data_IF_313971612793
#
_entry.id   IF_313971612793
#
_cell.length_a   1.000
_cell.length_b   1.000
_cell.length_c   1.000
_cell.angle_alpha   90.00
_cell.angle_beta   90.00
_cell.angle_gamma   90.00
#
_symmetry.space_group_name_H-M   'P 1'
#
loop_
_entity.id
_entity.type
_entity.pdbx_description
1 polymer ?
#
# COMPACT_ATOMS: atom_id res chain seq x y z
N UNK A 1 -9.15 -27.64 0.19
CA UNK A 1 -9.45 -26.42 -0.07
C UNK A 1 -9.45 -26.30 -1.85
N UNK A 2 -10.32 -25.89 -2.41
CA UNK A 2 -10.59 -25.50 -3.66
C UNK A 2 -10.49 -24.29 -3.90
N UNK A 3 -9.04 -23.76 -4.97
CA UNK A 3 -9.00 -22.32 -5.11
C UNK A 3 -10.01 -21.93 -6.53
N UNK A 4 -10.79 -21.03 -6.21
CA UNK A 4 -11.30 -19.96 -7.02
C UNK A 4 -10.91 -18.45 -7.38
N UNK A 5 -10.34 -19.15 -8.79
CA UNK A 5 -8.83 -17.47 -9.48
C UNK A 5 -10.54 -16.38 -9.86
N UNK A 6 -10.43 -15.45 -9.54
CA UNK A 6 -11.07 -14.32 -9.80
C UNK A 6 -10.16 -13.23 -10.51
N UNK A 7 -11.08 -12.74 -11.27
CA UNK A 7 -10.53 -11.59 -12.53
C UNK A 7 -11.23 -10.28 -12.52
N UNK A 8 -11.07 -9.39 -11.92
CA UNK A 8 -11.91 -8.34 -11.27
C UNK A 8 -11.55 -6.63 -12.57
N UNK A 9 -12.91 -6.20 -12.75
CA UNK A 9 -12.95 -4.94 -13.03
C UNK A 9 -13.72 -4.03 -12.65
N UNK A 10 -14.05 -3.16 -13.08
CA UNK A 10 -15.21 -1.75 -12.72
C UNK A 10 -16.38 -2.58 -12.76
N UNK A 11 -16.90 -2.99 -13.90
CA UNK A 11 -18.25 -3.42 -13.71
C UNK A 11 -18.92 -4.93 -13.52
N UNK A 12 -17.78 -6.06 -13.57
CA UNK A 12 -18.43 -7.27 -13.58
C UNK A 12 -16.65 -7.50 -12.98
N UNK A 13 -16.82 -9.25 -12.65
CA UNK A 13 -15.33 -10.10 -12.45
C UNK A 13 -15.76 -11.18 -13.07
N UNK A 14 -15.27 -12.03 -13.12
CA UNK A 14 -15.00 -13.40 -13.89
C UNK A 14 -14.56 -14.15 -12.58
N UNK A 15 -15.32 -15.53 -12.36
CA UNK A 15 -15.01 -16.28 -11.43
C UNK A 15 -14.71 -17.80 -12.18
N UNK A 16 -13.28 -18.15 -11.89
CA UNK A 16 -12.90 -19.48 -12.51
C UNK A 16 -13.15 -21.03 -11.65
N UNK A 17 -13.90 -21.42 -11.74
CA UNK A 17 -14.32 -22.86 -10.80
C UNK A 17 -13.24 -24.05 -11.00
N UNK A 18 -12.47 -24.66 -10.44
CA UNK A 18 -11.78 -26.02 -10.89
C UNK A 18 -12.95 -27.19 -11.52
N UNK A 19 -12.70 -28.00 -12.60
CA UNK A 19 -13.33 -28.95 -12.93
C UNK A 19 -11.97 -30.01 -13.30
N UNK A 20 -12.59 -31.24 -13.57
CA UNK A 20 -11.77 -32.63 -13.61
C UNK A 20 -11.02 -32.27 -14.74
N UNK A 21 -11.26 -31.37 -16.28
CA UNK A 21 -10.60 -31.00 -16.92
C UNK A 21 -10.94 -29.45 -17.74
N UNK A 22 -9.66 -28.99 -16.27
CA UNK A 22 -9.91 -27.32 -16.74
C UNK A 22 -10.83 -26.58 -15.66
N UNK A 23 -11.33 -25.42 -16.23
CA UNK A 23 -12.23 -24.97 -15.56
C UNK A 23 -13.02 -23.82 -15.85
N UNK A 24 -14.46 -23.96 -15.76
CA UNK A 24 -15.84 -23.62 -15.74
C UNK A 24 -15.65 -22.12 -15.20
N UNK A 25 -15.58 -21.00 -16.14
CA UNK A 25 -15.77 -19.47 -15.61
C UNK A 25 -17.39 -18.95 -15.62
N UNK A 26 -17.42 -18.41 -14.81
CA UNK A 26 -18.82 -17.64 -14.92
C UNK A 26 -18.87 -15.98 -14.32
N UNK A 27 -19.39 -15.07 -15.48
CA UNK A 27 -19.56 -13.73 -14.78
C UNK A 27 -20.54 -13.56 -14.51
N UNK A 28 -20.38 -12.30 -13.15
CA UNK A 28 -20.71 -11.64 -12.26
C UNK A 28 -20.87 -10.48 -12.12
N UNK A 29 -21.71 -9.18 -11.90
CA UNK A 29 -21.80 -7.95 -12.12
C UNK A 29 -21.17 -7.66 -10.88
N UNK A 30 -20.14 -6.72 -10.55
CA UNK A 30 -19.32 -6.04 -9.84
C UNK A 30 -20.22 -5.67 -8.53
N UNK A 31 -20.86 -5.66 -8.21
CA UNK A 31 -22.07 -4.91 -6.97
C UNK A 31 -22.56 -5.80 -6.21
N UNK A 32 -23.34 -5.29 -5.02
CA UNK A 32 -23.59 -5.90 -3.92
C UNK A 32 -24.51 -7.31 -4.25
N UNK A 33 -25.68 -7.50 -5.33
CA UNK A 33 -26.58 -8.31 -5.84
C UNK A 33 -25.23 -9.30 -6.43
N UNK A 34 -24.37 -8.91 -7.62
CA UNK A 34 -23.61 -10.12 -7.99
C UNK A 34 -22.93 -10.62 -7.48
N UNK A 35 -22.51 -9.99 -6.11
CA UNK A 35 -21.64 -10.56 -5.54
C UNK A 35 -22.16 -11.78 -4.56
N UNK A 36 -23.17 -11.70 -4.23
CA UNK A 36 -24.13 -12.27 -2.99
C UNK A 36 -24.41 -13.30 -3.73
N UNK A 37 -25.09 -13.28 -5.16
CA UNK A 37 -25.58 -14.69 -5.73
C UNK A 37 -23.79 -15.38 -6.42
N UNK A 38 -22.46 -15.01 -6.39
CA UNK A 38 -21.86 -15.75 -6.32
C UNK A 38 -21.41 -16.29 -5.03
N UNK A 39 -21.21 -15.76 -4.20
CA UNK A 39 -21.17 -15.93 -2.65
C UNK A 39 -22.35 -17.37 -2.10
N UNK A 40 -23.39 -17.39 -2.77
CA UNK A 40 -24.40 -18.26 -2.35
C UNK A 40 -23.48 -19.96 -3.53
N UNK A 41 -22.94 -19.60 -4.29
CA UNK A 41 -22.54 -21.28 -4.53
C UNK A 41 -20.67 -21.11 -3.97
N UNK A 42 -20.59 -20.31 -2.72
CA UNK A 42 -19.22 -21.31 -2.46
C UNK A 42 -19.96 -21.55 -1.23
N UNK A 43 -18.81 -22.71 -0.59
CA UNK A 43 -19.32 -23.16 0.50
C UNK A 43 -17.71 -22.41 1.31
N UNK A 44 -17.70 -21.96 2.60
CA UNK A 44 -16.51 -21.80 3.50
C UNK A 44 -15.47 -22.44 3.80
N UNK A 45 -16.12 -23.88 3.81
CA UNK A 45 -15.24 -25.05 4.19
C UNK A 45 -14.38 -25.50 3.24
N UNK A 46 -14.56 -25.69 2.22
CA UNK A 46 -14.07 -26.01 0.89
C UNK A 46 -13.32 -25.00 0.02
N UNK A 47 -13.85 -24.00 -0.34
CA UNK A 47 -13.41 -22.82 -1.37
C UNK A 47 -12.85 -21.38 -0.53
N UNK A 48 -12.02 -21.37 -1.67
CA UNK A 48 -11.21 -20.24 -0.77
C UNK A 48 -11.19 -18.97 -2.28
N UNK A 49 -11.29 -18.01 -2.48
CA UNK A 49 -10.71 -17.37 -3.54
C UNK A 49 -9.72 -16.22 -3.59
N UNK A 50 -8.60 -16.38 -4.81
CA UNK A 50 -7.81 -15.97 -5.00
C UNK A 50 -7.93 -14.63 -6.46
N UNK A 51 -7.99 -13.36 -5.94
CA UNK A 51 -7.78 -12.24 -6.73
C UNK A 51 -6.39 -11.78 -7.17
N UNK A 52 -6.21 -10.94 -8.05
CA UNK A 52 -4.85 -9.66 -8.29
C UNK A 52 -5.96 -8.75 -7.10
N UNK A 53 -4.80 -7.97 -6.79
CA UNK A 53 -4.80 -6.26 -6.27
C UNK A 53 -5.05 -5.49 -7.44
N UNK A 54 -6.27 -5.28 -8.21
CA UNK A 54 -6.62 -3.98 -8.79
C UNK A 54 -7.38 -2.76 -8.88
N UNK A 55 -6.58 -2.71 -7.56
CA UNK A 55 -6.71 -0.99 -7.64
C UNK A 55 -8.46 -1.25 -6.01
N UNK A 56 -8.92 -0.47 -6.02
CA UNK A 56 -10.34 -0.34 -5.28
C UNK A 56 -11.46 -1.20 -5.83
N UNK A 57 -11.26 -1.76 -6.94
CA UNK A 57 -12.42 -2.79 -7.35
C UNK A 57 -12.41 -4.00 -7.04
N UNK A 58 -11.22 -4.45 -6.22
CA UNK A 58 -11.49 -5.85 -5.55
C UNK A 58 -12.40 -5.75 -3.88
N UNK A 59 -12.29 -4.37 -3.55
CA UNK A 59 -12.52 -4.55 -2.19
C UNK A 59 -14.24 -4.52 -1.50
N UNK A 60 -15.23 -4.44 -2.31
CA UNK A 60 -16.06 -4.44 -1.87
C UNK A 60 -16.42 -6.15 -2.18
N UNK A 61 -15.70 -6.84 -3.06
CA UNK A 61 -15.88 -8.49 -2.85
C UNK A 61 -15.27 -9.15 -1.92
N UNK A 62 -13.96 -8.68 -1.62
CA UNK A 62 -13.31 -8.86 -0.24
C UNK A 62 -14.26 -8.33 1.23
N UNK A 63 -14.73 -7.57 1.28
CA UNK A 63 -15.20 -7.27 2.18
C UNK A 63 -16.71 -7.95 2.71
N UNK A 64 -17.25 -8.34 1.30
CA UNK A 64 -18.81 -9.15 1.40
C UNK A 64 -18.15 -10.90 1.21
N UNK A 65 -16.94 -11.34 0.89
CA UNK A 65 -16.62 -12.23 1.14
C UNK A 65 -15.90 -12.70 2.95
N UNK A 66 -15.71 -12.00 3.08
CA UNK A 66 -15.04 -11.62 4.73
C UNK A 66 -16.29 -12.13 5.77
N UNK A 67 -17.24 -10.88 5.73
CA UNK A 67 -18.54 -10.72 6.08
C UNK A 67 -19.17 -12.08 6.05
N UNK A 68 -19.28 -13.35 5.03
CA UNK A 68 -19.91 -14.08 4.53
C UNK A 68 -18.72 -15.25 5.22
N UNK A 69 -17.58 -15.05 5.79
CA UNK A 69 -16.48 -16.27 6.36
C UNK A 69 -15.70 -16.93 5.21
N UNK A 70 -15.96 -16.43 3.69
CA UNK A 70 -15.30 -17.24 2.70
C UNK A 70 -13.58 -16.29 2.66
N UNK A 71 -13.07 -17.62 2.55
CA UNK A 71 -11.33 -16.60 2.85
C UNK A 71 -11.29 -16.43 1.43
N UNK A 72 -10.04 -14.80 1.42
CA UNK A 72 -9.69 -14.75 0.29
C UNK A 72 -8.54 -14.53 0.03
N UNK A 73 -7.98 -14.39 -0.51
CA UNK A 73 -6.52 -14.14 -0.88
C UNK A 73 -5.90 -13.14 -2.14
N UNK A 74 -5.37 -12.00 -1.89
CA UNK A 74 -5.27 -10.64 -2.36
C UNK A 74 -3.55 -10.96 -2.70
N UNK A 75 -3.61 -11.08 -3.98
CA UNK A 75 -2.05 -11.14 -5.00
C UNK A 75 -1.97 -10.13 -5.41
N UNK A 76 -0.61 -9.65 -5.48
CA UNK A 76 0.42 -8.67 -6.03
C UNK A 76 0.25 -8.79 -7.50
N UNK A 77 0.07 -7.76 -8.17
CA UNK A 77 -0.21 -8.24 -9.76
C UNK A 77 1.18 -8.37 -10.30
N UNK A 78 2.42 -8.27 -9.84
CA UNK A 78 3.71 -8.50 -10.47
C UNK A 78 3.85 -9.73 -10.07
N UNK A 79 3.09 -10.64 -8.86
CA UNK A 79 3.56 -12.20 -9.21
C UNK A 79 2.73 -12.82 -10.03
N UNK A 80 1.16 -12.41 -10.12
CA UNK A 80 0.81 -13.10 -11.85
C UNK A 80 0.74 -12.86 -13.02
N UNK A 81 1.95 -11.70 -12.97
CA UNK A 81 2.32 -11.63 -14.38
C UNK A 81 3.48 -12.30 -14.58
N UNK A 82 4.17 -12.61 -14.11
CA UNK A 82 5.42 -13.37 -13.78
C UNK A 82 5.21 -14.57 -14.01
N UNK A 83 3.63 -15.39 -13.07
CA UNK A 83 3.43 -16.35 -12.88
C UNK A 83 2.72 -16.97 -14.59
N UNK A 84 2.14 -15.85 -15.36
CA UNK A 84 1.51 -15.70 -16.80
C UNK A 84 2.56 -16.07 -17.47
N UNK A 85 3.96 -15.48 -17.40
CA UNK A 85 4.92 -15.23 -17.81
C UNK A 85 5.41 -16.83 -18.26
N UNK A 86 5.89 -17.77 -16.69
CA UNK A 86 6.58 -19.09 -16.47
C UNK A 86 5.40 -20.17 -17.34
N UNK A 87 4.21 -19.78 -17.38
CA UNK A 87 3.55 -20.84 -18.38
C UNK A 87 2.98 -20.66 -19.14
N UNK A 88 3.75 -19.51 -19.79
CA UNK A 88 4.12 -19.26 -22.00
C UNK A 88 2.57 -18.82 -22.28
N UNK A 89 1.69 -18.27 -21.47
CA UNK A 89 0.58 -17.68 -21.40
C UNK A 89 0.32 -16.55 -22.43
N UNK A 90 -0.16 -16.48 -23.63
CA UNK A 90 -0.05 -16.15 -24.75
C UNK A 90 -1.42 -15.07 -24.88
N UNK A 91 -2.47 -15.70 -24.99
CA UNK A 91 -3.78 -15.27 -24.75
C UNK A 91 -4.07 -14.69 -23.44
N UNK A 92 -5.15 -13.44 -23.76
CA UNK A 92 -5.17 -12.50 -22.68
C UNK A 92 -6.90 -12.42 -22.71
N UNK A 93 -7.48 -12.91 -21.72
CA UNK A 93 -9.26 -12.60 -21.53
C UNK A 93 -9.54 -13.24 -20.27
N UNK A 94 -10.18 -12.48 -20.19
CA UNK A 94 -10.79 -12.28 -18.70
C UNK A 94 -10.96 -13.71 -17.83
N UNK A 95 -11.51 -15.30 -18.76
CA UNK A 95 -11.65 -15.90 -18.37
C UNK A 95 -10.32 -16.97 -18.37
N UNK A 96 -9.69 -16.48 -19.15
CA UNK A 96 -8.17 -17.16 -19.20
C UNK A 96 -7.59 -16.43 -17.79
N UNK A 97 -7.48 -15.19 -17.61
CA UNK A 97 -6.62 -14.47 -16.40
C UNK A 97 -7.46 -14.90 -15.01
N UNK A 98 -8.68 -15.18 -14.67
CA UNK A 98 -9.63 -15.81 -14.28
C UNK A 98 -8.97 -17.24 -13.55
N UNK A 99 -8.73 -18.55 -15.01
CA UNK A 99 -8.42 -19.29 -15.02
C UNK A 99 -6.69 -19.72 -13.98
N UNK A 100 -5.69 -18.62 -14.40
CA UNK A 100 -4.70 -18.56 -14.22
C UNK A 100 -4.45 -18.16 -12.67
N UNK A 101 -5.52 -17.53 -12.74
CA UNK A 101 -5.60 -16.83 -10.90
C UNK A 101 -5.69 -17.98 -9.83
N UNK A 102 -6.93 -18.98 -10.77
CA UNK A 102 -7.17 -20.30 -9.56
C UNK A 102 -6.39 -21.38 -10.04
N UNK A 103 -5.47 -21.43 -11.40
CA UNK A 103 -4.48 -22.30 -11.42
C UNK A 103 -2.92 -22.00 -9.92
N UNK A 104 -2.87 -20.64 -10.08
CA UNK A 104 -1.63 -19.96 -8.98
C UNK A 104 -2.79 -20.14 -7.83
N UNK A 105 -3.39 -20.33 -7.38
CA UNK A 105 -4.30 -20.92 -6.13
C UNK A 105 -3.87 -21.69 -5.55
N UNK A 106 -4.08 -22.85 -6.23
CA UNK A 106 -3.76 -24.54 -6.78
C UNK A 106 -2.55 -24.77 -6.15
N UNK A 107 -1.45 -24.36 -6.89
CA UNK A 107 0.01 -24.44 -6.82
C UNK A 107 1.03 -23.91 -5.55
N UNK A 108 0.35 -22.23 -5.23
CA UNK A 108 1.06 -21.50 -4.69
C UNK A 108 0.19 -21.52 -2.81
N UNK A 109 -1.28 -21.57 -2.71
CA UNK A 109 -1.56 -21.79 -1.54
C UNK A 109 -1.66 -20.38 -0.73
N UNK A 110 -1.90 -19.36 -1.63
CA UNK A 110 -1.67 -18.05 -0.60
C UNK A 110 -2.84 -17.81 0.48
N UNK A 111 -1.79 -17.58 1.52
CA UNK A 111 -2.48 -17.35 2.86
C UNK A 111 -4.03 -16.28 2.77
N UNK A 112 -4.74 -16.22 3.58
CA UNK A 112 -6.10 -15.56 3.31
C UNK A 112 -5.50 -13.94 3.85
N UNK A 113 -5.97 -13.05 2.74
CA UNK A 113 -5.75 -11.58 3.52
C UNK A 113 -6.70 -11.23 4.53
N UNK A 114 -5.63 -10.83 5.43
CA UNK A 114 -6.88 -10.15 6.83
C UNK A 114 -7.30 -8.78 5.85
N UNK A 115 -8.65 -8.62 6.38
CA UNK A 115 -9.15 -7.78 6.14
C UNK A 115 -9.01 -6.18 7.23
N UNK A 116 -8.88 -5.47 6.83
CA UNK A 116 -8.59 -4.40 7.83
C UNK A 116 -9.65 -3.88 8.56
N UNK A 117 -9.32 -3.70 9.33
CA UNK A 117 -10.98 -2.87 10.25
C UNK A 117 -11.41 -1.78 9.82
N UNK A 118 -12.19 -1.41 9.80
CA UNK A 118 -13.27 -0.41 9.26
C UNK A 118 -12.67 0.94 9.28
N UNK A 119 -12.38 1.33 10.67
CA UNK A 119 -11.78 2.17 11.14
C UNK A 119 -9.92 2.43 10.04
N UNK A 120 -9.66 1.63 9.92
CA UNK A 120 -8.25 1.80 9.07
C UNK A 120 -8.86 1.97 8.01
N UNK A 121 -9.70 1.24 6.98
CA UNK A 121 -10.50 1.65 5.89
C UNK A 121 -10.76 3.52 5.56
N UNK A 122 -11.52 3.67 6.75
CA UNK A 122 -11.63 5.02 7.06
C UNK A 122 -10.51 6.00 6.90
N UNK A 123 -9.69 5.74 7.57
CA UNK A 123 -7.91 6.27 7.64
C UNK A 123 -7.10 6.17 6.41
N UNK A 124 -7.49 5.30 5.47
CA UNK A 124 -7.01 4.83 4.06
C UNK A 124 -7.17 5.71 3.27
N UNK A 125 -8.52 6.06 3.16
CA UNK A 125 -9.77 6.80 2.25
C UNK A 125 -9.13 8.49 2.77
N UNK A 126 -9.38 8.54 4.13
CA UNK A 126 -8.61 10.50 4.30
C UNK A 126 -6.98 10.29 3.74
N UNK A 127 -6.38 9.68 3.75
CA UNK A 127 -5.28 9.36 3.22
C UNK A 127 -4.60 9.78 2.08
N UNK A 128 -5.95 9.31 1.45
CA UNK A 128 -5.93 9.18 -0.24
C UNK A 128 -6.55 10.52 -0.09
N UNK A 129 -7.29 11.05 0.25
CA UNK A 129 -7.87 12.28 0.10
C UNK A 129 -6.93 13.84 -0.01
N UNK A 130 -6.96 13.39 0.80
CA UNK A 130 -5.20 14.28 1.58
C UNK A 130 -4.12 14.55 0.70
N UNK A 131 -3.69 13.19 0.17
CA UNK A 131 -2.58 13.42 -1.04
C UNK A 131 -2.97 13.37 -1.91
N UNK A 132 -4.47 13.80 -2.61
CA UNK A 132 -4.98 13.95 -3.74
C UNK A 132 -4.95 15.69 -3.86
N UNK A 133 -5.58 16.25 -2.60
CA UNK A 133 -5.72 17.73 -2.48
C UNK A 133 -4.21 18.61 -2.40
N UNK A 134 -3.01 17.87 -2.04
CA UNK A 134 -1.99 18.41 -1.54
C UNK A 134 -1.66 18.44 -2.93
N UNK A 135 -1.54 17.12 -4.21
CA UNK A 135 -1.14 16.95 -5.18
C UNK A 135 -1.63 18.32 -6.05
N UNK A 136 -3.20 18.84 -6.10
CA UNK A 136 -3.63 19.71 -6.69
C UNK A 136 -3.07 21.48 -6.28
N UNK A 137 -3.05 21.25 -4.71
CA UNK A 137 -2.49 22.76 -4.39
C UNK A 137 -0.77 23.02 -4.79
N UNK A 138 0.08 21.78 -5.03
CA UNK A 138 1.36 21.86 -5.55
C UNK A 138 1.11 22.42 -6.88
N UNK A 139 0.69 21.58 -7.70
CA UNK A 139 -0.05 22.05 -9.01
C UNK A 139 -0.42 23.41 -9.09
N UNK A 140 -1.23 23.92 -8.52
CA UNK A 140 -1.74 25.41 -8.71
C UNK A 140 -0.95 26.55 -7.89
N UNK A 141 -0.05 26.03 -6.93
CA UNK A 141 0.87 27.07 -6.26
C UNK A 141 2.06 27.24 -7.39
N UNK A 142 2.50 26.20 -8.63
CA UNK A 142 3.40 25.81 -9.68
C UNK A 142 2.65 26.86 -10.70
N UNK A 143 1.79 26.51 -11.03
CA UNK A 143 0.99 28.01 -12.13
C UNK A 143 1.00 29.14 -11.75
N UNK A 144 0.72 29.83 -10.70
CA UNK A 144 0.69 30.96 -10.20
C UNK A 144 1.84 31.36 -10.24
N UNK A 145 3.19 30.38 -9.48
CA UNK A 145 4.38 30.65 -9.86
C UNK A 145 5.27 30.74 -11.11
N UNK A 146 4.45 30.45 -12.28
CA UNK A 146 4.58 30.63 -13.21
C UNK A 146 3.93 31.66 -14.23
N UNK A 147 3.12 32.36 -13.31
CA UNK A 147 2.60 33.72 -13.98
C UNK A 147 3.26 34.88 -13.42
N UNK A 148 4.05 34.90 -12.29
CA UNK A 148 5.03 36.01 -11.77
C UNK A 148 6.09 36.61 -12.69
N UNK A 149 6.28 35.84 -13.50
CA UNK A 149 7.18 36.50 -14.42
C UNK A 149 6.67 37.10 -15.77
N UNK A 150 5.36 36.60 -16.29
CA UNK A 150 5.05 37.51 -17.27
C UNK A 150 5.00 39.05 -17.17
N UNK A 151 5.12 39.67 -18.35
CA UNK A 151 4.87 41.02 -18.20
C UNK A 151 3.33 41.86 -17.90
N UNK A 152 2.69 41.04 -18.77
CA UNK A 152 1.08 41.09 -18.64
C UNK A 152 0.64 40.05 -17.67
N UNK A 153 -0.10 40.65 -16.49
CA UNK A 153 -0.47 39.53 -15.69
C UNK A 153 -2.51 40.38 -15.08
N UNK A 154 -2.93 39.32 -15.89
CA UNK A 154 -4.28 39.20 -15.20
C UNK A 154 -5.08 39.29 -14.09
N UNK A 155 -5.26 40.35 -13.36
CA UNK A 155 -5.39 39.73 -11.71
C UNK A 155 -6.89 39.24 -11.70
N UNK A 156 -7.76 39.44 -12.17
CA UNK A 156 -8.76 38.22 -12.15
C UNK A 156 -8.43 36.25 -11.76
N UNK A 157 -7.33 36.26 -13.15
CA UNK A 157 -6.99 35.11 -12.96
C UNK A 157 -5.49 34.27 -11.60
N UNK A 158 -5.07 35.31 -11.57
CA UNK A 158 -4.50 35.72 -10.24
C UNK A 158 -5.22 35.43 -9.06
N UNK A 159 -6.34 35.88 -8.53
CA UNK A 159 -7.30 36.37 -7.55
C UNK A 159 -8.19 34.73 -7.43
N UNK A 160 -8.29 33.84 -8.34
CA UNK A 160 -8.93 32.78 -8.67
C UNK A 160 -8.06 31.54 -8.44
N UNK A 161 -6.86 31.88 -8.93
CA UNK A 161 -5.78 30.95 -7.95
C UNK A 161 -5.45 31.12 -6.84
N UNK A 162 -5.50 32.27 -6.24
CA UNK A 162 -5.20 32.29 -4.91
C UNK A 162 -6.10 31.83 -4.21
N UNK A 163 -7.73 32.55 -4.19
CA UNK A 163 -8.57 31.61 -3.84
C UNK A 163 -8.59 30.08 -3.87
N UNK A 164 -8.22 29.35 -5.13
CA UNK A 164 -7.92 27.86 -4.99
C UNK A 164 -7.05 26.87 -3.84
N UNK A 165 -6.19 28.07 -3.74
CA UNK A 165 -4.82 27.44 -2.77
C UNK A 165 -5.76 27.60 -1.70
N UNK A 166 -6.52 28.89 -0.94
CA UNK A 166 -6.60 29.17 0.17
C UNK A 166 -7.72 28.09 0.93
N UNK A 167 -8.19 27.43 -0.53
CA UNK A 167 -9.57 26.71 -0.24
C UNK A 167 -8.94 24.95 -0.02
N UNK A 168 -7.91 25.08 -0.63
CA UNK A 168 -7.25 23.54 -0.99
C UNK A 168 -6.76 23.69 0.69
N UNK A 169 -5.77 24.70 1.10
CA UNK A 169 -5.03 24.92 2.46
C UNK A 169 -5.83 24.23 3.35
N UNK A 170 -7.19 24.73 3.67
CA UNK A 170 -8.11 25.13 4.48
C UNK A 170 -9.08 23.18 4.09
N UNK A 171 -9.16 22.72 3.27
CA UNK A 171 -9.57 21.12 3.05
C UNK A 171 -8.63 20.14 3.38
N UNK A 172 -7.46 20.55 3.34
CA UNK A 172 -6.50 19.58 3.47
C UNK A 172 -6.26 19.60 5.10
N UNK A 173 -5.81 20.65 5.95
CA UNK A 173 -5.72 20.85 7.39
C UNK A 173 -7.26 20.25 8.18
N UNK A 174 -8.33 20.46 7.30
CA UNK A 174 -9.68 19.83 7.87
C UNK A 174 -9.91 18.40 8.01
N UNK A 175 -9.71 17.71 6.73
CA UNK A 175 -9.26 16.68 6.96
C UNK A 175 -7.88 15.63 7.60
N UNK A 176 -7.19 16.33 7.68
CA UNK A 176 -6.20 16.16 8.88
C UNK A 176 -6.25 15.77 10.27
N UNK A 177 -6.80 16.91 10.70
CA UNK A 177 -8.00 17.06 12.12
C UNK A 177 -8.34 15.88 11.98
N UNK A 178 -9.43 15.45 11.35
CA UNK A 178 -10.16 14.44 11.25
C UNK A 178 -9.74 13.11 11.12
N UNK A 179 -8.48 13.00 10.98
CA UNK A 179 -7.59 11.99 10.64
C UNK A 179 -7.02 11.46 11.78
N UNK A 180 -6.51 12.77 12.71
CA UNK A 180 -5.85 12.59 13.83
C UNK A 180 -6.81 12.66 15.00
N UNK A 181 -7.67 13.03 15.13
CA UNK A 181 -9.18 12.47 15.93
C UNK A 181 -9.85 10.96 15.97
N UNK A 182 -9.49 10.35 14.57
CA UNK A 182 -10.19 8.88 14.53
C UNK A 182 -8.27 8.31 14.92
N UNK A 183 -7.37 8.36 14.76
CA UNK A 183 -6.49 7.93 14.92
C UNK A 183 -6.16 8.18 16.50
N UNK A 184 -6.62 9.23 17.45
CA UNK A 184 -6.21 9.75 18.99
C UNK A 184 -7.39 8.86 19.73
N UNK A 185 -8.89 8.76 18.83
CA UNK A 185 -9.61 7.77 19.69
C UNK A 185 -9.46 6.21 20.09
N UNK A 186 -8.83 5.67 18.65
CA UNK A 186 -9.38 4.59 18.03
C UNK A 186 -7.74 3.76 18.76
N UNK A 187 -6.49 4.24 18.32
CA UNK A 187 -4.84 3.97 18.30
C UNK A 187 -4.09 4.91 19.56
N UNK A 188 -4.69 5.17 20.17
CA UNK A 188 -4.43 6.31 21.33
C UNK A 188 -2.84 5.25 21.79
N UNK A 189 -2.86 4.51 22.21
CA UNK A 189 -2.02 3.59 23.17
C UNK A 189 -0.41 3.63 21.92
N UNK A 190 -0.92 3.19 20.52
CA UNK A 190 -0.16 2.85 19.48
C UNK A 190 0.71 4.54 19.51
N UNK A 191 -0.17 5.32 19.40
CA UNK A 191 0.14 6.69 18.82
C UNK A 191 1.13 7.64 19.79
N UNK A 192 0.62 7.34 21.14
CA UNK A 192 1.72 7.15 22.37
C UNK A 192 2.87 6.59 22.31
N UNK A 193 3.03 5.66 22.17
CA UNK A 193 4.52 4.86 21.72
C UNK A 193 5.28 5.35 20.72
N UNK A 194 4.58 5.39 20.00
CA UNK A 194 5.18 6.09 18.67
C UNK A 194 5.93 7.33 18.52
N UNK A 195 4.70 8.20 19.12
CA UNK A 195 5.21 10.34 19.29
C UNK A 195 6.85 9.86 20.63
N UNK A 196 6.50 8.91 21.72
CA UNK A 196 7.11 8.71 22.54
C UNK A 196 8.80 8.38 22.02
N UNK A 197 8.77 8.21 20.87
CA UNK A 197 10.93 8.25 20.30
C UNK A 197 10.72 9.46 19.72
N UNK A 198 11.74 9.99 19.68
CA UNK A 198 12.47 11.44 19.46
C UNK A 198 13.05 11.17 18.06
N UNK A 199 12.37 12.00 16.89
CA UNK A 199 11.74 11.78 15.60
C UNK A 199 10.83 11.46 14.89
N UNK A 200 10.02 10.66 15.65
CA UNK A 200 8.60 10.23 15.52
C UNK A 200 7.92 11.21 15.74
N UNK A 201 7.26 11.80 14.54
CA UNK A 201 6.22 13.09 14.81
C UNK A 201 4.92 11.99 14.72
N UNK A 202 3.55 13.34 15.19
CA UNK A 202 1.97 12.19 14.84
C UNK A 202 1.86 11.91 13.09
N UNK A 203 2.23 13.22 12.45
CA UNK A 203 2.46 12.44 10.65
C UNK A 203 2.94 11.31 10.70
N UNK A 204 4.31 10.84 10.57
CA UNK A 204 4.31 9.56 10.95
C UNK A 204 3.71 8.43 11.80
N UNK A 205 3.77 8.97 12.85
CA UNK A 205 2.76 7.69 13.62
C UNK A 205 2.10 7.48 13.05
N UNK A 206 0.76 8.35 12.50
CA UNK A 206 -0.38 8.00 12.19
C UNK A 206 -0.27 7.26 10.95
N UNK A 207 0.70 7.61 9.99
CA UNK A 207 0.99 6.60 8.62
C UNK A 207 1.60 5.55 8.51
N UNK A 208 1.99 5.03 9.86
CA UNK A 208 2.78 3.84 10.41
C UNK A 208 1.64 2.92 10.39
N UNK A 209 0.44 3.40 11.40
CA UNK A 209 -0.45 2.82 12.21
C UNK A 209 -1.13 2.40 10.73
N UNK A 210 -1.55 3.33 9.70
CA UNK A 210 -2.26 2.79 8.70
C UNK A 210 -1.75 1.92 7.68
N UNK A 211 -0.41 2.08 7.67
CA UNK A 211 0.11 1.02 7.21
C UNK A 211 -0.17 -0.06 7.67
N UNK A 212 0.06 -0.30 8.83
CA UNK A 212 0.72 -1.20 9.57
C UNK A 212 -1.07 -1.83 10.21
N UNK A 213 -1.32 -1.82 9.72
CA UNK A 213 -3.06 -1.56 10.42
C UNK A 213 -3.48 -1.67 11.82
N UNK A 214 -2.53 -0.59 12.92
CA UNK A 214 -2.50 -0.49 13.88
C UNK A 214 -1.70 -1.65 13.97
N UNK A 215 -0.52 -2.22 13.54
CA UNK A 215 0.46 -2.86 13.94
C UNK A 215 -0.11 -4.66 14.00
N UNK A 216 -0.95 -5.06 13.25
CA UNK A 216 -1.68 -5.89 13.09
C UNK A 216 -1.47 -6.96 11.65
N UNK A 217 -0.96 -6.05 11.03
CA UNK A 217 -0.28 -6.81 10.03
C UNK A 217 1.14 -7.70 9.31
N UNK A 218 1.82 -7.58 10.63
CA UNK A 218 3.30 -7.98 10.85
C UNK A 218 3.38 -8.57 12.25
N UNK A 219 4.09 -9.68 12.32
CA UNK A 219 4.40 -10.24 13.57
C UNK A 219 5.80 -9.52 13.78
N UNK A 220 6.49 -9.12 13.28
CA UNK A 220 8.10 -8.96 13.28
C UNK A 220 8.57 -7.73 12.38
N UNK A 221 10.13 -6.79 12.69
CA UNK A 221 10.40 -5.80 12.01
C UNK A 221 10.65 -6.19 10.55
N UNK A 222 11.13 -7.16 10.34
CA UNK A 222 11.97 -7.46 9.19
C UNK A 222 10.84 -7.75 7.99
N UNK A 223 9.63 -8.28 8.35
CA UNK A 223 8.26 -8.13 7.81
C UNK A 223 7.93 -6.63 7.45
N UNK A 224 7.91 -6.22 8.40
CA UNK A 224 7.69 -4.29 7.80
C UNK A 224 9.21 -3.61 7.04
N UNK A 225 10.31 -3.82 7.44
CA UNK A 225 10.96 -3.45 6.75
C UNK A 225 11.16 -3.38 5.20
N UNK A 226 10.69 -4.92 4.63
CA UNK A 226 10.34 -5.47 3.87
C UNK A 226 9.46 -4.68 3.35
N UNK A 227 8.14 -4.69 3.70
CA UNK A 227 7.08 -3.80 2.95
C UNK A 227 7.07 -2.54 2.86
N UNK A 228 8.34 -1.82 3.82
CA UNK A 228 8.54 -0.54 3.17
C UNK A 228 9.59 -0.54 2.53
N UNK A 229 10.17 -1.07 2.12
CA UNK A 229 11.11 -1.74 0.81
C UNK A 229 12.61 -0.72 1.40
N UNK A 230 12.98 -0.50 2.50
CA UNK A 230 13.97 -0.14 2.83
C UNK A 230 15.16 -1.79 3.31
N UNK A 231 14.51 -3.01 2.88
CA UNK A 231 15.61 -3.73 3.03
C UNK A 231 16.65 -3.47 1.84
N UNK A 232 17.73 -3.94 2.24
CA UNK A 232 18.95 -4.02 1.29
C UNK A 232 18.84 -5.36 0.20
N UNK A 233 18.89 -5.31 -0.73
CA UNK A 233 19.20 -6.19 -1.99
C UNK A 233 20.11 -6.66 -1.81
N UNK A 234 20.18 -7.98 -1.35
CA UNK A 234 21.78 -8.69 -1.96
C UNK A 234 22.14 -9.73 -2.93
N UNK A 235 22.54 -9.03 -4.11
CA UNK A 235 23.15 -10.12 -4.72
C UNK A 235 24.66 -10.59 -4.85
N UNK A 236 24.63 -11.81 -5.09
CA UNK A 236 26.02 -12.52 -5.00
C UNK A 236 25.91 -13.88 -6.00
N UNK A 237 26.76 -13.99 -6.74
CA UNK A 237 26.36 -15.57 -7.79
C UNK A 237 28.03 -15.95 -7.56
N UNK A 238 28.53 -16.82 -7.16
CA UNK A 238 29.92 -17.78 -7.01
C UNK A 238 30.64 -17.01 -6.31
N UNK A 239 31.92 -16.69 -6.61
CA UNK A 239 32.74 -16.10 -6.30
C UNK A 239 33.10 -14.58 -6.76
N UNK A 240 32.91 -14.59 -8.20
CA UNK A 240 33.02 -12.76 -8.78
C UNK A 240 31.66 -12.02 -8.97
N UNK A 241 30.68 -12.45 -8.43
CA UNK A 241 29.52 -11.44 -8.26
C UNK A 241 29.59 -11.35 -6.49
N UNK A 242 29.78 -9.90 -5.98
CA UNK A 242 29.71 -9.51 -5.12
C UNK A 242 29.24 -7.82 -4.95
N UNK A 243 27.74 -7.60 -5.44
CA UNK A 243 26.97 -6.34 -5.64
C UNK A 243 26.92 -6.00 -4.13
N UNK A 244 27.35 -4.54 -3.08
CA UNK A 244 26.67 -4.30 -2.47
C UNK A 244 25.11 -3.99 -2.45
N UNK A 245 24.70 -4.78 -1.72
CA UNK A 245 23.24 -4.43 -2.03
C UNK A 245 22.35 -2.72 -2.14
N UNK A 246 21.93 -2.57 -2.92
CA UNK A 246 20.82 -1.10 -2.74
C UNK A 246 19.27 -1.27 -1.64
N UNK A 247 18.73 -0.09 -1.49
CA UNK A 247 17.58 -0.49 -1.15
C UNK A 247 16.97 -1.27 -1.58
N UNK A 248 15.80 -2.38 -1.61
CA UNK A 248 14.99 -2.37 -2.14
C UNK A 248 13.89 -1.35 -2.29
N UNK A 249 13.30 -0.78 -3.40
CA UNK A 249 12.63 0.14 -3.76
C UNK A 249 11.35 -0.33 -3.78
N UNK A 250 11.11 -1.65 -3.61
CA UNK A 250 9.74 -2.08 -4.05
C UNK A 250 8.69 -2.30 -2.52
N UNK A 251 8.08 -0.89 -2.57
CA UNK A 251 7.52 -0.65 -1.00
C UNK A 251 6.80 0.32 -1.37
N UNK A 252 6.35 0.86 -0.31
CA UNK A 252 5.67 2.31 0.19
C UNK A 252 6.47 3.90 -0.05
N UNK A 253 6.79 4.16 -0.96
CA UNK A 253 7.90 4.86 -1.03
C UNK A 253 7.66 6.89 -0.03
N UNK A 254 6.41 6.84 0.56
CA UNK A 254 5.91 8.16 1.21
C UNK A 254 6.29 7.42 2.52
N UNK A 255 6.19 6.54 3.05
CA UNK A 255 7.09 5.84 4.30
C UNK A 255 8.21 6.11 4.39
N UNK A 256 9.03 5.88 3.31
CA UNK A 256 10.16 5.95 2.93
C UNK A 256 11.03 6.78 3.64
N UNK A 257 10.02 8.20 2.39
CA UNK A 257 10.92 9.44 2.67
C UNK A 257 10.66 10.04 3.98
N UNK A 258 9.23 10.09 4.58
CA UNK A 258 9.06 9.71 5.96
C UNK A 258 10.18 9.80 7.34
N UNK A 259 10.27 8.13 7.18
CA UNK A 259 11.29 7.31 7.86
C UNK A 259 12.29 8.23 7.56
N UNK A 260 12.82 8.96 6.28
CA UNK A 260 13.78 9.26 6.52
C UNK A 260 14.59 10.37 7.12
N UNK A 261 13.24 11.34 6.73
CA UNK A 261 13.53 12.96 7.57
C UNK A 261 13.67 12.49 9.07
N UNK A 262 12.48 11.68 9.29
CA UNK A 262 12.88 11.14 10.97
C UNK A 262 14.03 10.20 11.72
N UNK A 263 14.93 9.77 11.16
CA UNK A 263 16.21 9.28 10.92
C UNK A 263 16.77 10.29 11.04
N UNK A 264 16.59 11.15 9.85
CA UNK A 264 17.52 12.52 10.81
C UNK A 264 17.27 13.34 11.62
N UNK A 265 16.01 13.75 12.16
CA UNK A 265 15.70 14.42 13.20
C UNK A 265 16.65 13.42 14.56
N UNK A 266 16.17 12.24 14.44
CA UNK A 266 16.31 11.19 15.23
C UNK A 266 17.72 11.49 15.50
N UNK A 267 18.87 11.70 14.43
CA UNK A 267 20.55 11.41 14.68
C UNK A 267 20.47 13.09 14.85
N UNK A 268 20.02 13.94 15.45
CA UNK A 268 20.11 15.24 16.15
C UNK A 268 19.53 15.21 17.49
N UNK A 269 18.69 14.56 18.07
CA UNK A 269 17.67 14.51 19.14
C UNK A 269 17.88 13.39 20.06
N UNK A 270 17.93 12.20 19.68
CA UNK A 270 18.10 10.99 20.02
C UNK A 270 19.63 10.23 20.35
N UNK A 271 19.69 10.16 21.46
CA UNK A 271 21.45 9.63 21.89
C UNK A 271 21.90 8.28 21.07
N UNK A 272 20.80 7.45 21.28
CA UNK A 272 21.15 6.41 20.55
C UNK A 272 21.33 6.18 19.00
N UNK A 273 20.70 6.98 18.24
CA UNK A 273 20.45 7.01 17.10
C UNK A 273 21.51 8.35 16.37
N UNK A 274 21.87 9.06 17.51
CA UNK A 274 23.47 9.92 17.28
C UNK A 274 24.97 8.85 17.34
N UNK A 275 24.62 8.30 18.56
CA UNK A 275 25.66 7.38 18.60
C UNK A 275 26.33 6.56 17.21
N UNK A 276 24.91 5.81 16.76
CA UNK A 276 25.10 5.38 15.54
C UNK A 276 25.00 5.36 14.63
N UNK A 277 24.41 6.51 14.28
CA UNK A 277 24.50 7.95 12.85
C UNK A 277 26.68 7.97 12.95
N UNK A 278 26.89 8.14 13.84
CA UNK A 278 28.27 8.90 14.44
C UNK A 278 29.42 7.39 13.91
N UNK A 279 28.77 6.44 14.77
CA UNK A 279 29.40 4.89 14.15
C UNK A 279 29.44 4.62 12.37
N UNK A 280 28.49 4.80 11.91
CA UNK A 280 28.59 4.55 10.69
C UNK A 280 28.85 5.45 9.48
N UNK A 281 29.18 6.93 10.10
CA UNK A 281 29.37 8.05 9.18
C UNK A 281 31.10 8.16 8.98
N UNK A 282 31.69 6.90 9.77
CA UNK A 282 33.43 6.91 9.77
C UNK A 282 33.40 5.66 9.21
N UNK A 283 32.52 4.80 8.55
CA UNK A 283 32.22 3.63 7.67
C UNK A 283 32.02 3.94 6.10
N UNK A 284 30.94 4.83 6.27
CA UNK A 284 30.21 5.25 4.83
C UNK A 284 29.47 6.58 4.89
N UNK A 285 30.09 7.85 4.78
CA UNK A 285 29.18 9.03 4.81
C UNK A 285 28.15 9.07 3.84
N UNK A 286 27.92 8.57 2.72
CA UNK A 286 26.94 9.10 1.86
C UNK A 286 25.68 7.71 2.10
N UNK A 287 25.97 6.78 3.25
CA UNK A 287 24.57 6.34 3.48
C UNK A 287 24.41 5.85 5.23
N UNK A 288 25.02 6.53 5.48
CA UNK A 288 24.49 6.91 7.38
C UNK A 288 23.54 6.53 7.32
N UNK A 289 22.40 7.52 6.78
CA UNK A 289 21.18 7.96 6.88
C UNK A 289 20.04 6.59 6.69
N UNK A 290 20.03 6.37 6.35
CA UNK A 290 19.72 4.74 5.63
C UNK A 290 19.97 3.56 6.77
N UNK A 291 21.24 3.71 6.97
CA UNK A 291 21.52 2.80 8.12
C UNK A 291 20.81 2.81 9.69
N UNK A 292 20.73 4.00 9.56
CA UNK A 292 20.07 4.08 10.67
C UNK A 292 18.07 3.70 10.72
N UNK A 293 17.77 3.46 9.65
CA UNK A 293 16.55 2.72 9.42
C UNK A 293 16.83 1.44 10.14
N UNK A 294 15.81 0.95 11.10
CA UNK A 294 16.32 -0.89 11.00
C UNK A 294 16.13 -2.09 9.82
N UNK A 295 17.50 -1.88 9.34
CA UNK A 295 17.84 -3.14 8.96
C UNK A 295 18.22 -4.04 9.75
N UNK A 296 17.70 -4.61 10.68
CA UNK A 296 18.48 -6.10 11.13
C UNK A 296 19.09 -6.97 10.43
N UNK A 297 19.73 -7.41 10.69
CA UNK A 297 21.03 -8.30 9.85
C UNK A 297 20.60 -9.14 10.67
#
# INVERSE_FOLDING_TARGET
MTYIGIDISKATFVAAFPQANGFKTETYPNDAKGIRRFIAKLDQSAHQCVMEATGNYCFLLLYLLDKSGIKASLINPKKIKNYARMMMSVTKTDAKDASLIADFGEKFKPEPYKFPSEQILVLKQKKTVIRQLQKQLTATKNLLSSLEPLPVKDKKCIHSLKQTIAFLEKQIKYMQQEMEAVVTDVFDKQLKLLTSIKGIGVTLATALIIATGGFTYFDNAKQLTRFIGICPTIEQSGTSVNIRGHINRNGDETLRSMLYVAAWSASQHNSACKELYQRLRGRDPERSLWLLLPTNS
#
